data_IF_378690897684
#
_entry.id   IF_378690897684
#
_cell.length_a   1.000
_cell.length_b   1.000
_cell.length_c   1.000
_cell.angle_alpha   90.00
_cell.angle_beta   90.00
_cell.angle_gamma   90.00
#
_symmetry.space_group_name_H-M   'P 1'
#
loop_
_entity.id
_entity.type
_entity.pdbx_description
1 polymer ?
#
# COMPACT_ATOMS: atom_id res chain seq x y z
N UNK A 1 -11.57 23.43 -4.16
CA UNK A 1 -11.67 23.42 -5.22
C UNK A 1 -12.06 22.40 -5.76
N UNK A 2 -12.19 21.74 -6.94
CA UNK A 2 -12.83 20.66 -7.48
C UNK A 2 -11.86 19.75 -7.52
N UNK A 3 -12.15 18.42 -7.44
CA UNK A 3 -11.36 17.50 -7.36
C UNK A 3 -11.79 16.97 -8.97
N UNK A 4 -10.26 16.52 -9.48
CA UNK A 4 -10.62 16.57 -11.12
C UNK A 4 -9.57 15.16 -11.70
N UNK A 5 -8.73 14.49 -10.99
CA UNK A 5 -7.87 13.44 -10.47
C UNK A 5 -7.82 13.12 -9.48
N UNK A 6 -8.14 11.22 -9.31
CA UNK A 6 -7.81 10.48 -8.62
C UNK A 6 -6.41 9.55 -8.48
N UNK A 7 -5.76 9.46 -7.64
CA UNK A 7 -4.40 8.92 -7.06
C UNK A 7 -4.71 7.67 -6.41
N UNK A 8 -3.77 6.79 -7.05
CA UNK A 8 -3.63 5.42 -5.92
C UNK A 8 -2.89 4.85 -5.42
N UNK A 9 -2.59 4.25 -4.47
CA UNK A 9 -1.52 2.99 -4.07
C UNK A 9 -2.05 1.92 -4.88
N UNK A 10 -0.85 1.28 -5.33
CA UNK A 10 -1.19 -0.79 -5.48
C UNK A 10 -1.66 -1.31 -4.54
N UNK A 11 -0.87 -1.50 -3.74
CA UNK A 11 -0.50 -2.91 -2.67
C UNK A 11 -0.99 -2.22 -1.37
N UNK A 12 -2.32 -3.30 -1.15
CA UNK A 12 -3.15 -2.59 -0.05
C UNK A 12 -4.58 -1.75 -0.23
N UNK A 13 -4.17 -1.39 -1.49
CA UNK A 13 -5.43 -0.14 -2.35
C UNK A 13 -5.73 -0.95 -3.43
N UNK A 14 -5.30 -1.16 -4.24
CA UNK A 14 -5.73 -2.05 -5.82
C UNK A 14 -5.57 -3.36 -5.69
N UNK A 15 -4.48 -3.45 -5.07
CA UNK A 15 -4.18 -5.29 -5.17
C UNK A 15 -3.81 -5.96 -3.64
N UNK A 16 -3.79 -6.89 -3.29
CA UNK A 16 -3.44 -7.88 -2.22
C UNK A 16 -2.56 -9.15 -2.77
N UNK A 17 -2.13 -9.71 -1.78
CA UNK A 17 -1.82 -11.28 -2.18
C UNK A 17 -3.06 -12.12 -2.25
N UNK A 18 -2.68 -13.09 -2.93
CA UNK A 18 -3.20 -14.50 -3.11
C UNK A 18 -2.58 -15.67 -3.56
N UNK A 19 -2.11 -16.80 -2.37
CA UNK A 19 -2.82 -16.72 -1.29
C UNK A 19 -3.08 -15.02 -0.13
N UNK A 20 -4.00 -14.88 0.58
CA UNK A 20 -4.19 -13.72 1.37
C UNK A 20 -3.36 -13.83 2.21
N UNK A 21 -2.40 -12.56 3.14
CA UNK A 21 -1.52 -12.78 3.86
C UNK A 21 -1.64 -13.36 5.20
N UNK A 22 -2.81 -13.79 5.63
CA UNK A 22 -3.40 -14.78 6.68
C UNK A 22 -2.94 -15.50 6.48
N UNK A 23 -3.07 -16.24 4.89
CA UNK A 23 -3.36 -17.90 4.27
C UNK A 23 -1.81 -18.32 4.77
N UNK A 24 -0.83 -16.96 4.49
CA UNK A 24 0.41 -17.34 4.00
C UNK A 24 0.93 -17.35 5.24
N UNK A 25 0.72 -16.74 6.52
CA UNK A 25 1.49 -16.51 7.36
C UNK A 25 1.07 -17.20 8.16
N UNK A 26 -0.11 -18.01 8.60
CA UNK A 26 -0.65 -18.98 8.99
C UNK A 26 -0.50 -20.42 8.60
N UNK A 27 -0.05 -20.48 7.30
CA UNK A 27 0.33 -21.87 6.87
C UNK A 27 2.16 -21.90 7.73
N UNK A 28 2.59 -20.67 7.26
CA UNK A 28 4.41 -21.12 7.93
C UNK A 28 4.49 -21.21 9.50
N UNK A 29 3.90 -20.48 10.08
CA UNK A 29 4.11 -20.04 11.26
C UNK A 29 3.52 -21.39 12.20
N UNK A 30 2.48 -21.99 11.78
CA UNK A 30 1.62 -23.32 12.22
C UNK A 30 3.19 -24.11 12.66
N UNK A 31 3.94 -24.13 11.34
CA UNK A 31 5.15 -25.34 11.38
C UNK A 31 6.23 -25.23 12.53
N UNK A 32 6.12 -23.83 12.96
CA UNK A 32 6.60 -23.41 14.51
C UNK A 32 5.94 -23.37 15.62
N UNK A 33 5.19 -24.06 15.61
CA UNK A 33 3.89 -23.79 16.48
C UNK A 33 2.78 -22.84 17.11
N UNK A 34 2.79 -21.33 16.00
CA UNK A 34 2.08 -20.59 16.02
C UNK A 34 1.09 -20.78 15.55
N UNK A 35 -0.52 -20.20 16.65
CA UNK A 35 -1.31 -20.40 15.65
C UNK A 35 -1.99 -18.74 15.54
N UNK A 36 -2.40 -18.34 14.21
CA UNK A 36 -2.37 -17.00 14.14
C UNK A 36 -4.32 -16.93 13.64
N UNK A 37 -4.38 -15.67 14.23
CA UNK A 37 -5.69 -15.39 13.58
C UNK A 37 -5.87 -13.98 12.86
N UNK A 38 -6.67 -14.23 11.51
CA UNK A 38 -6.57 -12.94 10.90
C UNK A 38 -6.47 -11.37 11.13
N UNK A 39 -7.39 -11.21 12.24
CA UNK A 39 -6.85 -9.69 13.10
C UNK A 39 -5.80 -10.09 13.55
N UNK A 40 -5.10 -10.67 14.03
CA UNK A 40 -4.07 -10.85 14.69
C UNK A 40 -2.44 -10.18 13.85
N UNK A 41 -2.94 -11.20 12.16
CA UNK A 41 -1.88 -10.85 11.40
C UNK A 41 -2.15 -9.95 10.58
N UNK A 42 -3.53 -9.37 10.60
CA UNK A 42 -3.73 -7.50 10.19
C UNK A 42 -2.94 -6.86 10.97
N UNK A 43 -3.27 -6.62 12.25
CA UNK A 43 -2.89 -5.66 13.57
C UNK A 43 -0.81 -5.88 13.20
N UNK A 44 -0.68 -7.07 13.14
CA UNK A 44 0.60 -7.48 13.25
C UNK A 44 1.57 -6.77 11.62
N UNK A 45 0.88 -7.00 10.68
CA UNK A 45 1.37 -6.24 9.18
C UNK A 45 1.36 -5.15 9.38
N UNK A 46 -0.19 -4.35 10.07
CA UNK A 46 -0.09 -3.05 10.69
C UNK A 46 1.20 -2.23 10.94
N UNK A 47 1.91 -2.91 12.05
CA UNK A 47 2.97 -2.49 12.78
C UNK A 47 4.40 -2.72 12.41
N UNK A 48 4.66 -3.61 11.47
CA UNK A 48 5.27 -4.22 10.60
C UNK A 48 5.67 -3.28 9.49
N UNK A 49 4.54 -2.78 8.68
CA UNK A 49 4.59 -1.81 7.33
C UNK A 49 4.95 -0.61 7.99
N UNK A 50 4.60 0.40 8.99
CA UNK A 50 4.43 1.33 9.91
C UNK A 50 5.77 1.12 10.18
N UNK A 51 6.68 0.17 10.50
CA UNK A 51 8.19 0.14 10.69
C UNK A 51 9.10 0.38 9.77
N UNK A 52 8.72 -0.25 8.25
CA UNK A 52 9.48 -0.78 7.36
C UNK A 52 9.24 0.67 6.69
N UNK A 53 8.33 1.21 6.60
CA UNK A 53 8.07 3.18 6.05
C UNK A 53 8.65 4.00 7.21
N UNK A 54 9.05 3.69 8.31
CA UNK A 54 9.92 4.36 9.08
C UNK A 54 11.27 4.36 8.85
N UNK A 55 11.80 3.16 8.23
CA UNK A 55 12.85 2.78 8.42
C UNK A 55 13.65 3.22 6.89
N UNK A 56 12.51 3.35 5.86
CA UNK A 56 12.95 3.67 4.66
C UNK A 56 13.09 5.31 4.38
N UNK A 57 12.41 5.83 5.09
CA UNK A 57 12.43 7.71 5.45
C UNK A 57 13.91 7.74 5.83
N UNK A 58 14.45 7.12 7.07
CA UNK A 58 16.14 7.78 7.75
C UNK A 58 17.41 6.50 6.85
N UNK A 59 17.13 5.04 6.41
CA UNK A 59 18.13 4.24 5.92
C UNK A 59 17.19 3.57 4.99
N UNK A 60 17.21 3.90 3.45
CA UNK A 60 15.99 3.05 2.89
C UNK A 60 16.86 1.20 2.52
N UNK A 61 15.79 0.25 2.90
CA UNK A 61 16.06 -0.86 2.54
C UNK A 61 16.66 -0.93 1.61
N UNK A 62 16.59 -0.81 0.48
CA UNK A 62 17.28 -1.32 -1.14
C UNK A 62 18.70 -0.78 -0.72
N UNK A 63 19.20 -0.07 -0.06
CA UNK A 63 20.41 0.13 -0.13
C UNK A 63 21.11 -0.33 1.42
N UNK A 64 21.04 -1.03 1.89
CA UNK A 64 21.03 -1.73 2.96
C UNK A 64 21.91 -3.41 2.37
N UNK A 65 22.78 -3.56 3.19
CA UNK A 65 23.14 -4.93 3.07
C UNK A 65 22.44 -6.33 3.14
N UNK A 66 23.16 -7.25 2.56
CA UNK A 66 22.07 -8.18 2.88
C UNK A 66 21.85 -8.77 4.33
N UNK A 67 23.01 -8.59 5.06
CA UNK A 67 23.10 -9.19 6.50
C UNK A 67 21.84 -8.05 6.84
N UNK A 68 22.43 -6.59 7.11
CA UNK A 68 21.37 -5.80 7.70
C UNK A 68 19.83 -5.97 7.01
N UNK A 69 19.08 -6.36 6.17
CA UNK A 69 18.26 -6.47 5.17
C UNK A 69 17.71 -8.33 6.37
N UNK A 70 18.62 -8.81 6.52
CA UNK A 70 18.17 -10.52 7.27
C UNK A 70 17.64 -9.79 8.58
N UNK A 71 18.50 -9.16 9.02
CA UNK A 71 18.22 -8.61 10.71
C UNK A 71 17.02 -7.60 10.54
N UNK A 72 16.57 -6.68 9.40
CA UNK A 72 15.50 -5.76 9.62
C UNK A 72 13.97 -7.07 9.19
N UNK A 73 14.58 -7.76 8.41
CA UNK A 73 13.20 -9.05 8.20
C UNK A 73 12.78 -9.80 9.10
N UNK A 74 13.71 -10.06 9.96
CA UNK A 74 13.42 -10.98 11.62
C UNK A 74 12.71 -10.05 12.05
N UNK A 75 12.75 -8.53 12.44
CA UNK A 75 12.72 -7.83 13.50
C UNK A 75 10.83 -7.56 12.34
N UNK A 76 10.65 -7.51 11.43
CA UNK A 76 9.70 -7.32 10.80
C UNK A 76 8.50 -8.06 10.88
N UNK A 77 9.24 -9.95 10.49
CA UNK A 77 8.50 -11.10 11.45
C UNK A 77 8.01 -10.90 12.22
N UNK A 78 8.77 -10.59 13.46
CA UNK A 78 8.77 -10.47 14.95
C UNK A 78 7.38 -9.74 14.88
N UNK A 79 7.13 -8.47 14.41
CA UNK A 79 6.42 -7.32 14.71
C UNK A 79 4.97 -8.18 14.11
N UNK A 80 4.95 -8.92 13.00
CA UNK A 80 3.57 -9.21 12.21
C UNK A 80 3.57 -10.27 13.26
N UNK A 81 3.96 -11.53 13.93
CA UNK A 81 3.52 -12.08 14.80
C UNK A 81 3.24 -11.96 16.01
N UNK A 82 3.98 -10.74 16.65
CA UNK A 82 3.73 -9.88 17.50
C UNK A 82 1.55 -9.19 17.46
N UNK A 83 1.56 -8.99 16.58
CA UNK A 83 -0.11 -9.26 16.45
C UNK A 83 -1.12 -9.81 16.94
N UNK A 84 -0.68 -11.32 17.36
CA UNK A 84 -1.66 -12.51 17.90
C UNK A 84 -0.71 -12.01 19.42
N UNK A 85 -0.09 -11.47 19.80
CA UNK A 85 0.26 -11.21 21.38
C UNK A 85 2.04 -11.94 21.41
N UNK A 86 2.41 -12.52 20.00
CA UNK A 86 3.45 -13.83 20.31
C UNK A 86 4.66 -12.92 20.57
N UNK A 87 5.34 -13.26 21.57
CA UNK A 87 6.66 -12.54 21.52
C UNK A 87 8.09 -13.37 21.41
N UNK A 88 8.09 -13.47 19.79
CA UNK A 88 8.68 -14.47 19.58
C UNK A 88 10.71 -14.21 19.29
N UNK A 89 11.53 -15.12 19.53
CA UNK A 89 12.52 -15.31 19.59
C UNK A 89 13.22 -14.35 18.19
N UNK A 90 14.02 -13.31 17.86
CA UNK A 90 14.24 -12.93 16.69
C UNK A 90 15.08 -14.16 15.88
N UNK A 91 15.75 -15.00 15.89
CA UNK A 91 16.21 -15.74 15.37
C UNK A 91 15.25 -16.80 14.43
N UNK A 92 13.69 -17.02 15.37
CA UNK A 92 12.65 -17.82 14.85
C UNK A 92 11.90 -17.04 13.76
N UNK A 93 12.01 -15.90 14.15
CA UNK A 93 11.52 -14.95 13.45
C UNK A 93 11.92 -14.31 11.92
N UNK A 94 13.22 -14.97 11.76
CA UNK A 94 14.20 -14.59 10.60
C UNK A 94 13.45 -16.00 9.72
N UNK A 95 13.74 -17.36 10.77
CA UNK A 95 13.41 -18.43 9.68
C UNK A 95 11.90 -18.54 9.66
N UNK A 96 11.29 -18.30 10.32
CA UNK A 96 9.70 -18.11 9.49
C UNK A 96 9.70 -17.11 8.33
N UNK A 97 10.22 -15.87 8.35
CA UNK A 97 10.33 -14.92 7.10
C UNK A 97 10.87 -15.24 6.28
N UNK A 98 12.23 -16.29 6.36
CA UNK A 98 12.76 -16.75 5.28
C UNK A 98 11.71 -18.16 4.50
N UNK A 99 11.01 -18.42 5.35
CA UNK A 99 10.42 -20.11 5.00
C UNK A 99 9.14 -18.91 3.98
N UNK A 100 8.26 -17.92 4.54
CA UNK A 100 7.40 -16.93 3.34
C UNK A 100 8.27 -16.92 2.69
N UNK A 101 9.09 -16.30 2.12
CA UNK A 101 9.85 -16.31 1.07
C UNK A 101 9.56 -17.23 0.09
N UNK A 102 9.77 -18.33 0.18
CA UNK A 102 9.70 -19.64 -0.27
C UNK A 102 8.48 -19.88 -1.03
N UNK A 103 7.55 -19.87 -0.07
CA UNK A 103 6.13 -19.90 -0.34
C UNK A 103 5.59 -18.86 -1.62
N UNK A 104 5.13 -19.57 -3.21
CA UNK A 104 4.76 -18.67 -3.59
C UNK A 104 3.00 -18.51 -3.70
N UNK A 105 3.42 -17.24 -3.87
CA UNK A 105 2.08 -15.94 -4.21
C UNK A 105 1.99 -15.49 -5.38
N UNK A 106 0.80 -15.22 -5.62
CA UNK A 106 0.66 -13.87 -7.39
C UNK A 106 0.09 -12.41 -6.29
N UNK A 107 0.11 -11.35 -6.93
CA UNK A 107 -0.97 -10.00 -6.23
C UNK A 107 -1.91 -10.29 -7.54
N UNK A 108 -3.52 -9.91 -6.60
CA UNK A 108 -4.14 -9.81 -7.30
C UNK A 108 -5.15 -8.55 -7.24
N UNK A 109 -6.01 -8.01 -8.45
CA UNK A 109 -6.65 -6.71 -8.30
C UNK A 109 -7.61 -7.16 -6.77
N UNK A 110 -8.37 -6.49 -5.93
CA UNK A 110 -9.28 -6.55 -5.49
C UNK A 110 -10.69 -6.74 -6.85
N UNK A 111 -11.85 -7.13 -6.00
CA UNK A 111 -12.72 -7.05 -6.73
C UNK A 111 -13.60 -5.73 -6.81
N UNK A 112 -13.69 -4.95 -6.20
CA UNK A 112 -14.28 -3.98 -6.34
C UNK A 112 -13.26 -2.41 -7.44
N UNK A 113 -12.14 -3.21 -7.67
CA UNK A 113 -11.36 -2.31 -8.63
C UNK A 113 -11.66 -1.56 -9.94
N UNK A 114 -11.45 -2.71 -10.74
CA UNK A 114 -11.71 -2.49 -12.09
C UNK A 114 -13.52 -1.94 -12.15
N UNK A 115 -14.40 -2.41 -11.49
CA UNK A 115 -15.83 -1.43 -11.61
C UNK A 115 -15.42 -0.34 -11.16
N UNK A 116 -14.89 0.49 -10.15
CA UNK A 116 -15.28 1.95 -9.66
C UNK A 116 -14.29 2.41 -10.94
N UNK A 117 -12.78 2.02 -11.42
CA UNK A 117 -11.58 2.79 -12.29
C UNK A 117 -12.73 3.32 -13.34
N UNK A 118 -13.40 2.22 -13.99
CA UNK A 118 -14.22 2.27 -15.02
C UNK A 118 -15.00 3.24 -14.90
N UNK A 119 -16.17 3.79 -13.91
CA UNK A 119 -17.31 4.94 -13.35
C UNK A 119 -16.31 5.84 -12.94
N UNK A 120 -15.00 6.33 -12.71
CA UNK A 120 -14.60 7.37 -12.35
C UNK A 120 -14.06 8.32 -13.84
N UNK A 121 -13.72 7.11 -14.92
CA UNK A 121 -13.49 7.36 -16.17
C UNK A 121 -14.33 8.16 -16.76
N UNK A 122 -15.45 7.27 -16.69
CA UNK A 122 -17.15 7.78 -17.32
C UNK A 122 -17.14 8.87 -16.83
N UNK A 123 -16.87 9.13 -15.56
CA UNK A 123 -17.36 10.49 -15.23
C UNK A 123 -16.39 11.81 -15.57
N UNK A 124 -14.98 11.03 -16.08
CA UNK A 124 -14.65 12.47 -16.40
C UNK A 124 -13.13 12.68 -15.53
N UNK A 125 -12.59 12.05 -14.36
CA UNK A 125 -11.76 11.58 -13.90
C UNK A 125 -10.50 11.55 -14.37
N UNK A 126 -9.36 11.85 -14.43
CA UNK A 126 -7.87 11.40 -14.79
C UNK A 126 -7.28 10.45 -13.36
N UNK A 127 -6.49 9.48 -13.68
CA UNK A 127 -6.64 8.50 -12.81
C UNK A 127 -4.87 8.37 -12.66
N UNK A 128 -4.29 8.23 -11.80
CA UNK A 128 -2.86 7.50 -11.98
C UNK A 128 -2.42 6.59 -10.64
N UNK A 129 -1.76 6.15 -10.61
CA UNK A 129 -1.33 5.19 -9.83
C UNK A 129 0.41 5.53 -9.60
N UNK A 130 0.05 5.13 -8.04
CA UNK A 130 1.55 5.72 -7.42
C UNK A 130 2.24 4.06 -6.58
N UNK A 131 3.87 3.63 -6.93
CA UNK A 131 3.64 2.38 -6.24
C UNK A 131 5.19 2.53 -5.94
N UNK A 132 5.80 2.17 -4.67
CA UNK A 132 7.05 1.65 -4.29
C UNK A 132 7.51 0.66 -4.44
N UNK A 133 7.56 0.08 -6.19
CA UNK A 133 7.58 -1.07 -6.24
C UNK A 133 9.03 -1.09 -7.38
N UNK A 134 9.71 -2.21 -7.20
CA UNK A 134 10.98 -2.07 -8.24
C UNK A 134 10.49 -2.73 -9.52
N UNK A 135 9.73 -2.29 -10.08
CA UNK A 135 9.13 -2.08 -11.43
C UNK A 135 8.91 -0.89 -11.89
N UNK A 136 8.91 -0.84 -13.63
CA UNK A 136 8.20 0.60 -14.42
C UNK A 136 6.84 0.41 -13.95
N UNK A 137 6.33 1.65 -14.12
CA UNK A 137 4.81 1.49 -14.11
C UNK A 137 4.00 0.52 -15.31
N UNK A 138 4.86 1.42 -16.80
CA UNK A 138 4.06 0.10 -17.80
C UNK A 138 4.35 -1.44 -17.32
N UNK A 139 5.76 -1.98 -17.30
CA UNK A 139 5.35 -3.19 -16.21
C UNK A 139 4.27 -3.59 -15.50
N UNK A 140 3.71 -2.38 -14.57
CA UNK A 140 2.77 -2.98 -13.20
C UNK A 140 1.41 -2.29 -14.10
N UNK A 141 0.92 -1.38 -15.12
CA UNK A 141 0.08 -1.76 -15.88
C UNK A 141 -0.34 -2.76 -16.58
N UNK A 142 0.57 -3.47 -17.32
CA UNK A 142 0.48 -4.96 -17.82
C UNK A 142 0.42 -5.96 -17.20
N UNK A 143 0.72 -6.01 -15.82
CA UNK A 143 0.91 -7.00 -14.72
C UNK A 143 -0.47 -7.44 -14.80
N UNK A 144 -1.27 -6.22 -14.33
CA UNK A 144 -2.34 -5.74 -13.54
C UNK A 144 -3.79 -5.57 -14.56
N UNK A 145 -3.57 -5.48 -16.20
CA UNK A 145 -4.38 -5.25 -17.16
C UNK A 145 -4.87 -3.96 -16.60
N UNK A 146 -3.80 -3.08 -16.53
CA UNK A 146 -4.64 -1.92 -16.09
C UNK A 146 -4.84 -0.77 -17.04
N UNK A 147 -4.05 -0.86 -18.09
CA UNK A 147 -3.28 0.03 -19.33
C UNK A 147 -5.10 0.73 -20.41
N UNK A 148 -5.89 0.31 -19.77
CA UNK A 148 -7.07 0.77 -20.22
C UNK A 148 -8.19 1.54 -18.99
N UNK A 149 -7.26 1.73 -18.38
CA UNK A 149 -8.25 2.33 -16.91
C UNK A 149 -7.52 3.25 -15.89
N UNK A 150 -6.04 3.46 -15.98
CA UNK A 150 -5.12 4.37 -15.61
C UNK A 150 -4.26 4.82 -16.71
N UNK A 151 -4.95 6.10 -16.31
CA UNK A 151 -3.60 6.91 -17.29
C UNK A 151 -2.43 7.81 -17.03
N UNK A 152 -1.28 7.46 -16.13
CA UNK A 152 -0.14 7.53 -15.52
C UNK A 152 -0.39 6.66 -14.45
N UNK A 153 1.31 6.00 -14.51
CA UNK A 153 1.91 5.18 -12.91
C UNK A 153 3.30 5.36 -13.14
N UNK A 154 3.37 5.95 -11.94
CA UNK A 154 4.42 6.13 -11.57
C UNK A 154 5.03 5.48 -10.83
N UNK A 155 6.52 4.57 -9.98
CA UNK A 155 6.89 3.58 -9.44
C UNK A 155 8.25 4.76 -8.85
N UNK A 156 8.79 3.67 -8.11
CA UNK A 156 9.83 4.12 -7.03
C UNK A 156 10.78 3.75 -8.20
N UNK A 157 10.93 2.85 -8.99
CA UNK A 157 11.93 3.06 -10.16
C UNK A 157 12.12 3.77 -11.21
N UNK A 158 10.60 4.61 -11.47
CA UNK A 158 10.52 5.55 -12.76
C UNK A 158 11.21 6.96 -12.15
N UNK A 159 10.68 7.05 -10.81
CA UNK A 159 11.01 8.19 -10.07
C UNK A 159 12.26 8.94 -9.42
N UNK A 160 12.85 7.70 -9.40
CA UNK A 160 13.64 7.22 -8.74
C UNK A 160 13.61 8.13 -7.50
N UNK A 161 12.83 8.15 -6.40
CA UNK A 161 12.16 8.34 -5.13
C UNK A 161 10.57 7.05 -4.86
N UNK A 162 10.77 7.08 -3.22
CA UNK A 162 9.98 6.40 -2.74
C UNK A 162 8.78 7.31 -1.87
N UNK A 163 7.42 7.01 -1.93
CA UNK A 163 6.84 7.25 -0.73
C UNK A 163 7.72 7.37 0.64
N UNK A 164 7.37 8.32 1.08
CA UNK A 164 7.03 9.78 1.07
C UNK A 164 7.22 10.64 0.57
N UNK A 165 8.74 10.20 -0.25
CA UNK A 165 9.57 11.23 -0.71
C UNK A 165 8.28 12.50 -1.87
N UNK A 166 8.36 13.81 -1.65
CA UNK A 166 7.51 14.53 -2.55
C UNK A 166 7.52 14.66 -4.16
N UNK A 167 8.74 13.77 -4.22
CA UNK A 167 9.36 13.66 -5.95
C UNK A 167 8.37 13.05 -6.34
N UNK A 168 8.19 11.68 -6.15
CA UNK A 168 7.33 11.02 -6.86
C UNK A 168 5.71 11.07 -6.54
N UNK A 169 5.13 11.94 -6.08
CA UNK A 169 3.95 12.37 -6.61
C UNK A 169 3.48 13.82 -7.48
N UNK A 170 5.00 14.43 -7.13
CA UNK A 170 4.96 15.50 -8.10
C UNK A 170 5.41 15.06 -9.73
N UNK A 171 6.36 14.59 -9.86
CA UNK A 171 5.90 13.68 -11.15
C UNK A 171 4.61 13.07 -11.46
N UNK A 172 4.25 12.32 -10.78
CA UNK A 172 2.83 11.94 -11.27
C UNK A 172 1.71 12.73 -11.68
N UNK A 173 1.50 13.93 -10.98
CA UNK A 173 1.09 15.16 -11.14
C UNK A 173 1.14 16.10 -12.38
N UNK A 174 2.75 16.41 -12.65
CA UNK A 174 3.06 16.51 -13.82
C UNK A 174 2.78 15.74 -15.34
N UNK A 175 2.89 14.37 -15.07
CA UNK A 175 2.54 13.80 -15.77
C UNK A 175 0.91 13.71 -16.25
N UNK A 176 -0.07 13.83 -15.24
CA UNK A 176 -1.32 13.61 -15.23
C UNK A 176 -1.60 15.33 -15.73
N UNK A 177 -0.52 15.91 -15.68
CA UNK A 177 -1.24 17.92 -16.02
C UNK A 177 -2.44 18.49 -14.94
N UNK A 178 -2.01 17.98 -14.11
CA UNK A 178 -3.06 18.56 -12.60
C UNK A 178 -1.83 19.13 -11.58
N UNK A 179 -3.05 20.22 -10.74
CA UNK A 179 -2.59 20.56 -9.80
C UNK A 179 -2.43 19.49 -8.62
N UNK A 180 -2.15 19.37 -7.19
CA UNK A 180 -2.29 19.06 -5.84
C UNK A 180 -3.74 18.81 -5.22
N UNK A 181 -3.99 20.61 -5.30
CA UNK A 181 -5.41 20.84 -4.59
C UNK A 181 -6.56 20.66 -5.60
N UNK A 182 -6.27 19.93 -6.78
CA UNK A 182 -7.33 19.37 -7.70
C UNK A 182 -7.09 17.36 -7.56
N UNK A 183 -6.32 17.19 -6.75
CA UNK A 183 -6.36 15.76 -6.72
C UNK A 183 -6.57 15.02 -5.40
N UNK A 184 -6.99 13.60 -5.58
CA UNK A 184 -7.57 12.60 -4.34
C UNK A 184 -6.57 11.62 -4.45
N UNK A 185 -5.84 11.40 -3.12
CA UNK A 185 -4.90 10.29 -3.03
C UNK A 185 -5.42 9.17 -2.25
N UNK A 186 -6.14 8.40 -2.69
CA UNK A 186 -6.37 7.04 -2.04
C UNK A 186 -5.18 5.75 -1.76
N UNK A 187 -5.27 5.93 -0.28
CA UNK A 187 -3.78 4.46 -0.25
C UNK A 187 -4.21 4.03 1.30
N UNK A 188 -3.70 3.28 1.36
CA UNK A 188 -3.53 2.42 2.50
C UNK A 188 -2.62 2.44 3.80
N UNK A 189 -1.50 3.13 3.78
CA UNK A 189 -0.24 3.83 4.09
C UNK A 189 -0.65 4.73 5.11
N UNK A 190 -0.32 5.43 6.32
CA UNK A 190 -0.43 6.65 6.77
C UNK A 190 0.76 7.55 6.92
N UNK A 191 1.89 6.45 7.02
CA UNK A 191 3.22 7.69 6.74
C UNK A 191 3.33 7.72 5.22
N UNK A 192 3.17 6.54 4.13
CA UNK A 192 3.46 6.68 3.02
C UNK A 192 2.79 7.14 2.11
N UNK A 193 1.24 7.03 2.49
CA UNK A 193 0.44 7.54 1.22
C UNK A 193 -0.08 8.77 2.12
N UNK A 194 -1.17 8.39 3.12
CA UNK A 194 -1.27 9.68 3.64
C UNK A 194 -0.73 11.21 4.00
N UNK A 195 0.38 11.08 4.41
CA UNK A 195 0.91 12.30 5.40
C UNK A 195 1.81 12.43 3.87
N UNK A 196 2.41 11.08 3.41
CA UNK A 196 3.01 11.70 1.86
C UNK A 196 2.42 12.31 0.94
N UNK A 197 0.96 12.34 0.78
CA UNK A 197 0.32 13.10 -0.08
C UNK A 197 -0.09 14.43 0.25
N UNK A 198 -0.54 14.31 1.19
CA UNK A 198 -0.86 15.16 2.20
C UNK A 198 0.46 16.84 1.99
N UNK A 199 1.54 16.41 2.37
CA UNK A 199 2.47 17.27 2.17
C UNK A 199 3.14 18.22 1.27
N UNK A 200 2.46 17.21 0.18
CA UNK A 200 2.28 18.20 -1.66
C UNK A 200 0.93 18.73 -2.05
N UNK A 201 -0.24 18.83 -0.66
CA UNK A 201 -1.22 19.35 -0.86
C UNK A 201 -1.92 18.51 -2.07
N UNK A 202 -1.88 17.05 -1.62
CA UNK A 202 -2.82 16.53 -2.31
C UNK A 202 -4.17 15.86 -1.38
N UNK A 203 -5.42 16.25 -1.34
CA UNK A 203 -6.27 15.78 -0.36
C UNK A 203 -5.91 14.10 -0.34
N UNK A 204 -5.54 13.42 0.99
CA UNK A 204 -5.77 12.10 1.69
C UNK A 204 -6.88 11.79 1.82
N UNK A 205 -6.85 10.46 1.51
CA UNK A 205 -7.81 9.55 1.51
C UNK A 205 -7.73 8.27 2.00
N UNK A 206 -7.81 7.32 3.24
CA UNK A 206 -7.07 6.17 3.84
C UNK A 206 -8.17 5.37 3.25
N UNK A 207 -7.77 4.13 2.77
CA UNK A 207 -8.85 3.11 2.43
C UNK A 207 -7.95 2.12 3.81
N UNK A 208 -8.81 1.44 4.20
CA UNK A 208 -8.69 0.74 5.68
C UNK A 208 -9.75 -0.41 5.11
N UNK A 209 -8.93 -1.21 4.39
CA UNK A 209 -9.98 -2.84 4.24
C UNK A 209 -10.12 -3.73 4.86
N UNK A 210 -9.39 -3.71 6.14
CA UNK A 210 -8.87 -5.02 7.22
C UNK A 210 -9.90 -4.01 8.46
N UNK A 211 -10.05 -2.75 8.19
CA UNK A 211 -11.09 -1.47 9.66
C UNK A 211 -9.86 -2.18 10.81
N UNK A 212 -8.60 -2.25 10.43
CA UNK A 212 -7.62 -2.05 12.13
C UNK A 212 -7.72 -0.26 12.03
N UNK A 213 -7.43 0.55 11.61
CA UNK A 213 -6.96 1.88 11.82
C UNK A 213 -8.28 2.82 12.75
N UNK A 214 -8.88 2.03 13.67
CA UNK A 214 -10.08 2.49 14.37
C UNK A 214 -10.23 3.68 14.59
N UNK A 215 -9.00 4.10 15.56
CA UNK A 215 -8.81 5.09 16.15
C UNK A 215 -8.45 6.25 15.25
N UNK A 216 -7.81 6.13 13.73
CA UNK A 216 -7.35 6.92 12.87
C UNK A 216 -7.76 8.45 12.65
N UNK A 217 -8.00 9.86 12.55
CA UNK A 217 -9.03 10.63 12.89
C UNK A 217 -8.33 11.45 11.82
N UNK A 218 -7.09 11.58 11.06
CA UNK A 218 -6.50 12.75 10.64
C UNK A 218 -6.51 12.64 9.30
N UNK A 219 -7.21 11.96 8.51
CA UNK A 219 -8.14 11.91 7.36
C UNK A 219 -8.79 11.28 7.62
N UNK A 220 -9.96 11.71 5.86
CA UNK A 220 -11.50 10.79 5.29
C UNK A 220 -11.25 9.43 5.36
N UNK A 221 -11.71 8.47 5.52
CA UNK A 221 -11.34 6.98 5.75
C UNK A 221 -12.54 6.20 4.69
N UNK A 222 -12.13 5.79 4.10
CA UNK A 222 -13.14 4.30 3.64
C UNK A 222 -13.10 3.27 3.66
N UNK A 223 -13.32 1.93 3.57
CA UNK A 223 -12.97 0.45 3.80
C UNK A 223 -12.91 -0.15 2.46
N UNK A 224 -14.07 0.36 1.24
CA UNK A 224 -13.72 -0.55 -0.13
C UNK A 224 -13.73 0.74 -0.95
N UNK A 225 -13.44 0.48 -2.22
CA UNK A 225 -13.30 1.62 -3.22
C UNK A 225 -15.06 2.18 -3.72
N UNK A 226 -15.73 0.70 -3.30
CA UNK A 226 -17.54 1.39 -3.43
C UNK A 226 -18.02 2.29 -3.01
N UNK A 227 -17.15 3.02 -1.91
CA UNK A 227 -17.48 4.10 -0.98
C UNK A 227 -17.22 5.79 -1.57
N UNK A 228 -16.10 5.47 -2.71
CA UNK A 228 -15.27 6.51 -3.32
C UNK A 228 -16.08 7.65 -3.88
N UNK A 229 -16.89 6.74 -4.82
CA UNK A 229 -17.95 8.06 -5.33
C UNK A 229 -19.13 8.42 -4.86
N UNK A 230 -19.18 8.27 -4.03
CA UNK A 230 -19.93 8.78 -2.43
C UNK A 230 -19.11 10.05 -2.19
N UNK A 231 -17.95 9.66 -1.59
CA UNK A 231 -16.85 10.55 -1.15
C UNK A 231 -16.59 11.60 -1.95
N UNK A 232 -16.11 11.56 -3.11
CA UNK A 232 -16.06 12.77 -4.26
C UNK A 232 -17.37 13.29 -4.20
N UNK A 233 -18.55 12.69 -4.19
CA UNK A 233 -19.82 13.48 -4.66
C UNK A 233 -19.77 14.55 -3.98
N UNK A 234 -19.65 13.83 -2.14
CA UNK A 234 -19.60 15.05 -1.10
C UNK A 234 -18.84 16.04 -0.94
N UNK A 235 -17.78 15.89 -1.24
CA UNK A 235 -16.25 16.64 -1.63
C UNK A 235 -16.57 17.97 -2.66
N UNK A 236 -17.26 17.92 -3.80
CA UNK A 236 -17.21 18.16 -5.27
C UNK A 236 -17.90 19.28 -5.39
N UNK A 237 -19.28 19.29 -4.46
CA UNK A 237 -20.33 20.37 -4.30
C UNK A 237 -19.71 21.73 -2.68
#
# INVERSE_FOLDING_TARGET
MKIIAVLFDLYGTLAGFEPSRFSLQSKVAKKYGYKLTEKGVARGYFLADKFMAEQNVTYPIRSQSELEKENFFAKYEKLVLSGDGYDVDIEISGKIFKELQKTPYSMQLYSDVISVLKELRQIGYKLGLISNMNKTGKEILNEFNLNAHIDVCVTSKDSHAEKPDPKIFLDTLTLLGVEPDQSLYVGDQILSDIQGSKNVGITPLLIDRDNINLDYTESDKINSLYELNNFLSANNN
#
